data_IF_840630942578
#
_entry.id   IF_840630942578
#
_cell.length_a   1.000
_cell.length_b   1.000
_cell.length_c   1.000
_cell.angle_alpha   90.00
_cell.angle_beta   90.00
_cell.angle_gamma   90.00
#
_symmetry.space_group_name_H-M   'P 1'
#
loop_
_entity.id
_entity.type
_entity.pdbx_description
1 polymer ?
#
# COMPACT_ATOMS: atom_id res chain seq x y z
N UNK A 1 29.44 0.33 -18.15
CA UNK A 1 28.61 0.79 -16.60
C UNK A 1 28.33 -0.54 -16.86
N UNK A 2 28.57 -0.92 -15.26
CA UNK A 2 28.06 -2.26 -14.46
C UNK A 2 26.13 -1.90 -14.20
N UNK A 3 25.46 -2.54 -14.78
CA UNK A 3 24.21 -2.13 -14.14
C UNK A 3 24.10 -3.38 -13.29
N UNK A 4 24.34 -2.90 -11.76
CA UNK A 4 23.83 -3.79 -10.97
C UNK A 4 22.50 -4.27 -11.16
N UNK A 5 22.05 -5.21 -11.18
CA UNK A 5 20.28 -5.92 -11.15
C UNK A 5 20.01 -5.50 -9.68
N UNK A 6 19.11 -4.31 -9.24
CA UNK A 6 18.90 -4.23 -7.76
C UNK A 6 17.85 -5.37 -7.45
N UNK A 7 18.54 -6.65 -6.67
CA UNK A 7 17.59 -7.17 -6.00
C UNK A 7 16.59 -6.96 -5.33
N UNK A 8 15.34 -7.02 -5.40
CA UNK A 8 14.27 -6.15 -4.11
C UNK A 8 14.30 -7.77 -3.65
N UNK A 9 14.66 -7.61 -2.07
CA UNK A 9 14.31 -8.43 -1.19
C UNK A 9 12.56 -8.16 -1.09
N UNK A 10 11.78 -9.27 -0.95
CA UNK A 10 10.38 -9.35 -0.24
C UNK A 10 11.03 -10.30 0.84
N UNK A 11 9.93 -9.73 2.01
CA UNK A 11 9.96 -9.93 3.44
C UNK A 11 8.29 -9.96 3.84
N UNK A 12 7.95 -11.76 4.00
CA UNK A 12 6.86 -11.85 4.81
C UNK A 12 6.93 -11.96 6.53
N UNK A 13 5.92 -10.84 6.37
CA UNK A 13 6.45 -10.67 8.15
C UNK A 13 5.06 -11.24 9.28
N UNK A 14 3.87 -11.19 8.64
CA UNK A 14 2.58 -11.87 9.09
C UNK A 14 1.74 -12.28 8.31
N UNK A 15 0.63 -12.58 8.56
CA UNK A 15 -0.76 -13.26 8.00
C UNK A 15 -1.45 -14.08 8.54
N UNK A 16 -2.73 -13.66 8.39
CA UNK A 16 -4.12 -14.54 9.00
C UNK A 16 -3.84 -14.10 10.60
N UNK A 17 -3.54 -15.40 11.08
CA UNK A 17 -3.84 -15.73 12.58
C UNK A 17 -2.30 -14.73 12.93
N UNK A 18 -1.54 -15.02 12.22
CA UNK A 18 0.03 -14.07 12.76
C UNK A 18 -0.30 -12.34 12.19
N UNK A 19 -1.07 -11.63 11.97
CA UNK A 19 -1.45 -10.06 11.71
C UNK A 19 -0.79 -9.59 12.12
N UNK A 20 -0.47 -8.36 11.67
CA UNK A 20 0.68 -7.73 12.41
C UNK A 20 -0.13 -6.26 12.76
N UNK A 21 -0.09 -6.13 14.41
CA UNK A 21 -0.37 -4.58 14.93
C UNK A 21 0.14 -3.73 13.97
N UNK A 22 -1.09 -2.12 13.49
CA UNK A 22 -0.59 -0.96 12.89
C UNK A 22 0.94 -0.62 13.24
N UNK A 23 0.90 -0.09 14.29
CA UNK A 23 2.24 0.54 14.77
C UNK A 23 3.50 -0.44 15.32
N UNK A 24 3.55 -1.78 15.07
CA UNK A 24 4.85 -2.66 14.64
C UNK A 24 5.17 -2.65 13.29
N UNK A 25 4.05 -2.91 12.20
CA UNK A 25 4.56 -2.76 10.95
C UNK A 25 5.02 -1.62 11.01
N UNK A 26 4.55 -0.18 11.26
CA UNK A 26 5.33 0.67 11.00
C UNK A 26 6.34 1.10 11.68
N UNK A 27 6.88 0.62 12.80
CA UNK A 27 8.06 0.36 13.65
C UNK A 27 9.35 0.27 12.30
N UNK A 28 8.55 -1.37 12.10
CA UNK A 28 9.21 -2.17 11.01
C UNK A 28 9.75 -1.65 9.71
N UNK A 29 8.56 -0.78 9.32
CA UNK A 29 8.48 0.43 7.93
C UNK A 29 9.77 1.09 8.08
N UNK A 30 9.80 2.34 9.50
CA UNK A 30 11.11 2.96 9.47
C UNK A 30 12.52 2.00 9.57
N UNK A 31 12.41 1.35 10.42
CA UNK A 31 14.05 0.07 10.67
C UNK A 31 14.10 -0.17 9.16
N UNK A 32 13.42 -0.65 8.15
CA UNK A 32 13.82 -0.97 6.92
C UNK A 32 14.14 -0.15 6.13
N UNK A 33 13.72 1.18 6.35
CA UNK A 33 14.09 2.44 5.36
C UNK A 33 15.18 2.93 5.77
N UNK A 34 15.61 3.21 6.96
CA UNK A 34 17.04 3.40 8.15
C UNK A 34 18.45 2.29 7.14
N UNK A 35 18.06 0.71 6.84
CA UNK A 35 18.90 -0.27 6.34
C UNK A 35 18.85 0.31 4.77
N UNK A 36 17.97 0.27 4.07
CA UNK A 36 17.79 1.22 3.08
C UNK A 36 18.73 1.65 2.85
N UNK A 37 18.66 3.15 3.02
CA UNK A 37 19.26 4.15 2.63
C UNK A 37 20.72 4.22 3.48
N UNK A 38 21.26 2.83 4.56
CA UNK A 38 22.42 2.88 4.74
C UNK A 38 22.81 1.80 3.66
N UNK A 39 22.21 2.02 2.48
CA UNK A 39 23.38 1.23 1.35
C UNK A 39 22.31 -0.63 1.23
N UNK A 40 21.97 -0.84 2.16
CA UNK A 40 21.10 -2.38 2.07
C UNK A 40 20.31 -2.40 0.75
N UNK A 41 20.12 -3.44 0.76
CA UNK A 41 18.43 -4.01 -0.38
C UNK A 41 17.64 -3.45 -0.62
N UNK A 42 16.96 -2.90 -1.82
CA UNK A 42 15.82 -2.44 -1.42
C UNK A 42 14.65 -3.31 -0.87
N UNK A 43 13.62 -3.16 -0.30
CA UNK A 43 12.78 -4.41 0.42
C UNK A 43 11.25 -4.25 0.24
N UNK A 44 10.99 -5.24 -0.08
CA UNK A 44 9.34 -4.75 0.26
C UNK A 44 8.47 -5.71 1.28
N UNK A 45 8.04 -5.28 2.09
CA UNK A 45 7.37 -5.66 3.24
C UNK A 45 5.88 -6.08 2.59
N UNK A 46 5.49 -7.33 2.87
CA UNK A 46 4.06 -8.29 2.87
C UNK A 46 2.93 -8.51 4.17
N UNK A 47 2.36 -8.19 4.63
CA UNK A 47 1.68 -8.56 5.78
C UNK A 47 0.00 -8.32 5.55
N UNK A 48 -0.55 -8.48 6.55
CA UNK A 48 -1.91 -8.30 7.10
C UNK A 48 -1.45 -7.28 8.49
N UNK A 49 -2.59 -6.64 8.52
CA UNK A 49 -2.65 -6.05 10.00
C UNK A 49 -4.09 -6.61 10.39
N UNK A 50 -3.58 -6.38 11.79
CA UNK A 50 -4.99 -6.47 12.95
C UNK A 50 -5.87 -5.27 12.22
N UNK A 51 -6.95 -5.10 12.54
CA UNK A 51 -8.38 -4.72 12.04
C UNK A 51 -8.15 -2.94 12.45
N UNK A 52 -7.94 -1.73 11.86
CA UNK A 52 -7.06 -0.85 11.97
C UNK A 52 -7.91 0.30 11.31
N UNK A 53 -7.95 1.47 11.24
CA UNK A 53 -8.46 2.48 10.68
C UNK A 53 -7.60 3.47 10.79
N UNK A 54 -6.76 4.38 9.03
CA UNK A 54 -5.48 4.84 9.46
C UNK A 54 -5.96 6.02 8.30
N UNK A 55 -5.68 7.27 8.91
CA UNK A 55 -6.21 8.56 8.61
C UNK A 55 -4.66 9.39 8.07
N UNK A 56 -4.83 9.08 6.54
CA UNK A 56 -4.03 10.07 5.93
C UNK A 56 -4.11 12.10 6.08
N UNK A 57 -2.72 12.80 5.38
CA UNK A 57 -2.48 13.77 5.34
C UNK A 57 -3.69 14.59 4.70
N UNK A 58 -5.21 14.45 4.17
CA UNK A 58 -6.48 14.43 3.71
C UNK A 58 -7.28 14.05 4.38
N UNK A 59 -7.45 13.53 5.27
CA UNK A 59 -8.11 13.15 6.15
C UNK A 59 -9.41 14.16 6.79
N UNK A 60 -10.67 14.24 6.21
CA UNK A 60 -11.21 15.33 7.04
C UNK A 60 -12.14 14.88 8.17
N UNK A 61 -12.77 15.57 9.01
CA UNK A 61 -13.44 14.93 10.66
C UNK A 61 -14.54 14.42 10.56
N UNK A 62 -14.94 14.41 9.35
CA UNK A 62 -16.59 13.91 8.67
C UNK A 62 -16.34 12.72 8.41
N UNK A 63 -14.74 12.13 8.03
CA UNK A 63 -14.46 11.34 7.12
C UNK A 63 -14.64 10.11 8.40
N UNK A 64 -14.14 10.37 9.66
CA UNK A 64 -13.68 9.57 10.50
C UNK A 64 -15.53 8.29 10.96
N UNK A 65 -14.72 7.32 11.88
CA UNK A 65 -16.04 6.60 12.21
C UNK A 65 -16.52 7.26 13.26
N UNK A 66 -18.04 7.54 13.20
CA UNK A 66 -19.48 8.20 13.77
C UNK A 66 -18.85 6.91 15.60
N UNK A 67 -18.93 6.09 15.57
CA UNK A 67 -18.30 4.88 16.54
C UNK A 67 -17.41 5.03 17.69
N UNK A 68 -16.71 5.88 17.48
CA UNK A 68 -15.51 5.84 18.74
C UNK A 68 -14.15 4.85 18.07
N UNK A 69 -14.54 4.17 17.02
CA UNK A 69 -13.38 3.15 16.80
C UNK A 69 -12.27 3.98 16.56
N UNK A 70 -10.71 3.24 17.12
CA UNK A 70 -9.87 4.00 16.98
C UNK A 70 -9.31 4.10 15.57
N UNK A 71 -8.73 5.37 15.40
CA UNK A 71 -8.59 5.78 14.21
C UNK A 71 -6.50 6.08 14.13
N UNK A 72 -5.55 5.74 13.81
CA UNK A 72 -3.94 6.08 13.92
C UNK A 72 -3.89 7.05 12.64
N UNK A 73 -3.50 8.23 13.03
CA UNK A 73 -3.13 9.20 12.31
C UNK A 73 -1.90 9.43 11.52
N UNK A 74 -1.59 9.36 10.50
CA UNK A 74 -0.41 8.61 9.71
C UNK A 74 0.15 9.82 8.58
N UNK A 75 1.39 9.79 8.38
CA UNK A 75 2.00 10.99 7.48
C UNK A 75 1.74 10.63 5.97
N UNK A 76 0.91 9.34 5.64
CA UNK A 76 0.81 8.47 4.18
C UNK A 76 -0.21 10.06 3.15
N UNK A 77 -0.08 10.10 2.07
CA UNK A 77 -0.97 10.68 1.41
C UNK A 77 -2.20 9.98 1.25
N UNK A 78 -3.41 10.60 0.77
CA UNK A 78 -4.47 10.22 1.05
C UNK A 78 -5.22 10.59 1.97
N UNK A 79 -6.80 9.94 2.26
CA UNK A 79 -7.72 9.84 2.94
C UNK A 79 -7.57 9.20 4.13
N UNK A 80 -8.87 8.74 5.00
CA UNK A 80 -9.10 7.38 5.44
C UNK A 80 -8.95 6.35 4.51
N UNK A 81 -8.68 4.88 5.23
CA UNK A 81 -8.69 3.79 4.82
C UNK A 81 -8.74 2.66 5.86
N UNK A 82 -8.66 1.95 5.68
CA UNK A 82 -9.12 0.13 6.59
C UNK A 82 -8.26 -0.40 5.94
N UNK A 83 -7.12 -0.94 7.03
CA UNK A 83 -6.85 -1.97 7.10
C UNK A 83 -7.80 -3.87 8.10
N UNK A 84 -7.04 -5.33 7.56
CA UNK A 84 -7.38 -6.05 8.64
C UNK A 84 -7.31 -7.25 7.77
N UNK A 85 -7.71 -8.32 8.51
CA UNK A 85 -7.51 -9.68 8.53
C UNK A 85 -7.76 -10.25 7.32
N UNK A 86 -7.47 -10.55 5.95
CA UNK A 86 -7.29 -11.12 4.89
C UNK A 86 -7.28 -10.03 3.38
N UNK A 87 -6.31 -8.74 4.11
CA UNK A 87 -6.34 -7.75 2.97
C UNK A 87 -4.79 -7.67 2.88
N UNK A 88 -4.03 -8.03 2.16
CA UNK A 88 -2.77 -8.08 1.84
C UNK A 88 -2.16 -6.56 1.72
N UNK A 89 -1.34 -6.28 2.78
CA UNK A 89 -0.56 -4.72 2.74
C UNK A 89 1.06 -4.90 1.83
N UNK A 90 1.25 -4.40 0.90
CA UNK A 90 2.39 -4.57 0.41
C UNK A 90 3.10 -2.96 1.19
N UNK A 91 4.43 -3.00 1.38
CA UNK A 91 4.95 -1.50 1.82
C UNK A 91 6.06 -1.95 1.14
N UNK A 92 6.17 -1.23 -0.48
CA UNK A 92 7.46 -1.28 -0.84
C UNK A 92 8.55 0.10 -0.68
N UNK A 93 10.07 -0.31 -0.06
CA UNK A 93 10.76 0.38 0.62
C UNK A 93 12.18 0.37 -0.03
N UNK A 94 12.08 1.27 -1.40
CA UNK A 94 12.56 0.97 -2.73
C UNK A 94 13.80 2.59 -2.50
N UNK A 95 14.99 2.57 -3.24
CA UNK A 95 15.87 3.81 -3.21
C UNK A 95 15.04 3.82 -5.01
N UNK A 96 14.18 5.69 -4.81
CA UNK A 96 13.98 6.01 -6.22
C UNK A 96 14.35 7.00 -6.68
N UNK A 97 14.84 6.56 -8.17
CA UNK A 97 16.19 8.06 -8.77
C UNK A 97 15.52 9.20 -8.83
N UNK A 98 16.78 10.36 -8.71
CA UNK A 98 16.58 11.63 -8.86
C UNK A 98 16.24 12.37 -10.02
N UNK A 99 15.82 12.85 -10.57
CA UNK A 99 14.57 13.54 -9.35
C UNK A 99 13.52 12.48 -9.29
N UNK A 100 12.77 12.47 -8.21
CA UNK A 100 11.44 11.81 -7.11
C UNK A 100 10.58 11.96 -8.64
N UNK A 101 9.98 11.40 -8.91
CA UNK A 101 8.62 11.12 -9.63
C UNK A 101 8.08 10.36 -8.78
N UNK A 102 6.91 11.00 -8.01
CA UNK A 102 6.27 10.07 -7.01
C UNK A 102 4.92 9.64 -8.06
N UNK A 103 4.23 10.67 -9.00
CA UNK A 103 3.32 9.96 -9.44
C UNK A 103 3.53 8.79 -10.34
N UNK A 104 4.64 8.89 -11.35
CA UNK A 104 4.96 8.09 -12.08
C UNK A 104 4.96 6.69 -11.28
N UNK A 105 5.83 6.53 -10.07
CA UNK A 105 6.10 5.38 -8.73
C UNK A 105 4.69 4.89 -9.09
N UNK A 106 3.53 5.74 -8.36
CA UNK A 106 2.29 5.19 -7.94
C UNK A 106 1.58 4.72 -9.32
N UNK A 107 2.09 5.24 -10.22
CA UNK A 107 1.20 4.69 -11.43
C UNK A 107 1.82 2.98 -11.94
N UNK A 108 2.88 2.84 -11.07
CA UNK A 108 3.65 1.99 -11.52
C UNK A 108 3.14 0.65 -10.88
N UNK A 109 3.12 1.35 -9.43
CA UNK A 109 2.33 0.13 -8.60
C UNK A 109 0.95 -0.35 -8.96
N UNK A 110 0.25 0.66 -9.49
CA UNK A 110 -1.20 0.31 -9.65
C UNK A 110 -1.31 -0.73 -10.96
N UNK A 111 -0.47 -0.19 -11.68
CA UNK A 111 -0.45 -1.15 -13.04
C UNK A 111 0.38 -2.71 -12.50
N UNK A 112 1.46 -2.51 -12.03
CA UNK A 112 1.54 -4.18 -11.21
C UNK A 112 0.66 -4.85 -10.89
N UNK A 113 -0.29 -4.03 -9.89
CA UNK A 113 -1.61 -4.52 -9.11
C UNK A 113 -2.59 -4.91 -10.04
N UNK A 114 -3.07 -4.55 -11.22
CA UNK A 114 -3.70 -4.32 -12.75
C UNK A 114 -3.23 -5.75 -12.87
N UNK A 115 -1.78 -5.70 -13.26
CA UNK A 115 -1.54 -7.33 -13.90
C UNK A 115 -1.76 -8.46 -12.93
N UNK A 116 -1.42 -8.32 -11.77
CA UNK A 116 -1.70 -9.26 -10.47
C UNK A 116 -3.02 -9.57 -10.44
N UNK A 117 -4.09 -8.38 -10.77
CA UNK A 117 -5.93 -8.87 -10.60
C UNK A 117 -5.97 -9.74 -12.25
N UNK A 118 -5.03 -9.42 -13.42
CA UNK A 118 -5.84 -9.74 -14.63
C UNK A 118 -5.31 -11.25 -14.35
N UNK A 119 -4.97 -11.64 -13.86
CA UNK A 119 -3.44 -13.52 -13.40
C UNK A 119 -5.22 -14.20 -12.69
N UNK A 120 -6.09 -12.96 -12.30
CA UNK A 120 -7.37 -14.07 -11.24
C UNK A 120 -8.06 -13.45 -12.04
N UNK A 121 -8.00 -13.41 -13.10
CA UNK A 121 -9.39 -12.66 -14.30
C UNK A 121 -10.40 -11.36 -13.74
N UNK A 122 -9.97 -10.73 -13.24
CA UNK A 122 -10.43 -9.37 -12.78
C UNK A 122 -9.45 -8.48 -13.46
N UNK A 123 -10.87 -7.65 -14.15
CA UNK A 123 -10.11 -6.37 -15.08
C UNK A 123 -10.11 -4.98 -14.25
N UNK A 124 -9.16 -4.95 -13.61
CA UNK A 124 -8.74 -3.76 -13.01
C UNK A 124 -8.30 -2.43 -13.64
N UNK A 125 -8.58 -1.27 -13.56
CA UNK A 125 -8.18 0.33 -14.50
C UNK A 125 -8.04 1.31 -13.27
N UNK A 126 -7.09 1.98 -13.99
CA UNK A 126 -6.80 3.23 -12.79
C UNK A 126 -8.00 4.33 -13.83
N UNK A 127 -7.87 4.89 -12.57
CA UNK A 127 -9.07 6.23 -13.09
C UNK A 127 -8.40 7.45 -12.82
N UNK A 128 -8.34 8.55 -13.43
CA UNK A 128 -8.00 9.94 -13.05
C UNK A 128 -8.41 10.25 -12.12
N UNK A 129 -7.78 11.25 -11.61
CA UNK A 129 -8.04 11.63 -9.90
C UNK A 129 -8.20 10.32 -8.85
N UNK A 130 -8.34 9.45 -8.79
CA UNK A 130 -8.47 8.30 -7.97
C UNK A 130 -7.22 7.21 -8.20
N UNK A 131 -6.80 7.66 -7.23
CA UNK A 131 -5.49 7.06 -7.01
C UNK A 131 -5.88 5.41 -6.52
N UNK A 132 -5.03 4.41 -6.60
CA UNK A 132 -5.70 2.69 -6.60
C UNK A 132 -6.05 2.47 -7.96
N UNK A 133 -6.26 0.79 -8.02
CA UNK A 133 -6.59 -0.03 -9.09
C UNK A 133 -8.50 -0.04 -8.45
N UNK A 134 -9.32 0.21 -9.60
CA UNK A 134 -10.71 -0.07 -10.01
C UNK A 134 -11.10 -1.21 -10.89
N UNK A 135 -12.12 -1.64 -10.41
CA UNK A 135 -12.53 -2.53 -11.32
C UNK A 135 -13.97 -2.18 -11.56
N UNK A 136 -14.49 -1.84 -13.26
CA UNK A 136 -15.02 -0.36 -13.83
C UNK A 136 -16.36 -1.14 -13.29
N UNK A 137 -17.76 0.12 -13.42
CA UNK A 137 -19.09 -0.49 -12.99
C UNK A 137 -19.80 -1.86 -14.06
N UNK A 138 -20.66 -2.41 -13.57
CA UNK A 138 -20.87 -3.31 -14.23
C UNK A 138 -22.56 -3.59 -13.88
N UNK A 139 -23.23 -4.64 -14.67
CA UNK A 139 -24.51 -4.81 -14.08
C UNK A 139 -24.62 -5.31 -12.20
N UNK A 140 -23.62 -5.34 -11.46
CA UNK A 140 -23.86 -5.68 -10.19
C UNK A 140 -23.51 -4.81 -9.99
N UNK A 141 -23.13 -3.38 -10.07
CA UNK A 141 -22.84 -2.18 -9.38
C UNK A 141 -22.15 -1.29 -9.75
N UNK A 142 -21.22 0.25 -8.95
CA UNK A 142 -20.85 0.73 -9.72
C UNK A 142 -19.27 0.74 -9.65
N UNK A 143 -18.08 1.54 -10.13
CA UNK A 143 -17.14 1.22 -9.91
C UNK A 143 -16.66 0.95 -8.03
N UNK A 144 -15.76 -0.27 -8.30
CA UNK A 144 -15.51 -1.06 -6.77
C UNK A 144 -13.90 -1.04 -7.38
N UNK A 145 -13.42 -0.01 -5.86
CA UNK A 145 -11.95 -0.46 -5.44
C UNK A 145 -11.29 -2.04 -5.37
N UNK A 146 -10.31 -1.84 -5.94
CA UNK A 146 -9.79 -3.40 -5.33
C UNK A 146 -8.49 -2.85 -4.40
N UNK A 147 -7.34 -2.17 -4.95
CA UNK A 147 -6.26 -1.85 -4.10
C UNK A 147 -6.10 -0.15 -4.04
#
# INVERSE_FOLDING_TARGET
>A
MSVTEATVVVEHVGFGPDAVAYQDGWDLQRATHERVVDGGPDTVLLLEHLAVYTAGRRTEDAERPLDATPVVDVDRGGKITWHGPGQLVGYPILRLPDPIDVVAYVRRIETLLIDVCAEFGVTGTQVEGRSGVWVPADAHGPDRKIA
#
